data_IF_534284311052
#
_entry.id   IF_534284311052
#
_cell.length_a   1.000
_cell.length_b   1.000
_cell.length_c   1.000
_cell.angle_alpha   90.00
_cell.angle_beta   90.00
_cell.angle_gamma   90.00
#
_symmetry.space_group_name_H-M   'P 1'
#
loop_
_entity.id
_entity.type
_entity.pdbx_description
1 polymer ?
#
# COMPACT_ATOMS: atom_id res chain seq x y z
N UNK A 1 2.07 10.29 -12.38
CA UNK A 1 3.55 10.24 -11.39
C UNK A 1 4.36 9.21 -11.32
N UNK A 2 4.97 9.19 -11.36
CA UNK A 2 5.51 7.26 -10.27
C UNK A 2 5.23 7.43 -8.97
N UNK A 3 4.74 7.21 -8.74
CA UNK A 3 4.47 6.37 -7.01
C UNK A 3 5.48 5.47 -6.28
N UNK A 4 6.55 5.24 -5.01
CA UNK A 4 6.99 5.01 -4.42
C UNK A 4 7.26 4.74 -3.36
N UNK A 5 6.90 3.52 -3.03
CA UNK A 5 6.32 3.63 -1.38
C UNK A 5 7.26 2.36 -0.69
N UNK A 6 7.61 2.59 0.63
CA UNK A 6 8.43 1.61 1.49
C UNK A 6 7.65 1.58 2.79
N UNK A 7 7.86 0.40 3.04
CA UNK A 7 7.54 -0.25 4.49
C UNK A 7 5.92 0.30 4.25
N UNK A 8 5.36 0.79 5.67
CA UNK A 8 4.03 1.10 5.79
C UNK A 8 3.68 2.34 4.89
N UNK A 9 4.38 3.22 4.48
CA UNK A 9 3.79 3.74 2.81
C UNK A 9 3.28 3.35 2.00
N UNK A 10 3.55 1.86 1.39
CA UNK A 10 2.36 1.24 0.30
C UNK A 10 1.40 0.98 0.86
N UNK A 11 0.93 1.35 2.21
CA UNK A 11 -0.45 1.29 2.88
C UNK A 11 -1.58 2.80 2.28
N UNK A 12 -0.37 3.46 2.51
CA UNK A 12 -1.09 4.87 2.13
C UNK A 12 -1.03 4.76 0.35
N UNK A 13 -0.31 4.48 0.12
CA UNK A 13 0.06 4.80 -1.50
C UNK A 13 -1.30 3.61 -2.51
N UNK A 14 -1.65 2.78 -1.75
CA UNK A 14 -2.74 1.59 -2.16
C UNK A 14 -3.93 2.54 -2.50
N UNK A 15 -4.43 3.27 -0.86
CA UNK A 15 -5.55 4.56 -0.99
C UNK A 15 -5.23 5.48 -2.55
N UNK A 16 -4.00 5.69 -2.96
CA UNK A 16 -3.63 7.07 -3.51
C UNK A 16 -3.94 7.00 -4.96
N UNK A 17 -3.67 5.20 -5.02
CA UNK A 17 -3.94 4.34 -6.23
C UNK A 17 -4.96 4.44 -6.53
N UNK A 18 -6.21 4.56 -5.75
CA UNK A 18 -7.71 4.11 -5.93
C UNK A 18 -8.78 5.60 -5.80
N UNK A 19 -7.18 6.39 -5.67
CA UNK A 19 -8.26 7.96 -5.39
C UNK A 19 -8.00 8.67 -6.79
N UNK A 20 -6.68 8.24 -7.30
CA UNK A 20 -6.23 9.19 -8.56
C UNK A 20 -5.74 8.20 -9.65
N UNK A 21 -6.21 7.28 -9.86
CA UNK A 21 -5.32 6.02 -10.95
C UNK A 21 -5.52 7.13 -11.69
N UNK A 22 -5.91 8.49 -12.72
CA UNK A 22 -5.44 8.93 -14.09
C UNK A 22 -4.08 9.89 -13.81
N UNK A 23 -3.84 9.49 -12.68
CA UNK A 23 -2.56 10.70 -12.09
C UNK A 23 -1.36 10.07 -12.12
N UNK A 24 -1.32 8.32 -11.50
CA UNK A 24 -0.33 7.74 -11.43
C UNK A 24 -0.13 6.85 -12.61
N UNK A 25 0.86 6.73 -13.26
CA UNK A 25 1.60 6.46 -14.44
C UNK A 25 1.88 4.83 -13.79
N UNK A 26 2.85 4.68 -12.85
CA UNK A 26 2.82 3.42 -12.51
C UNK A 26 3.40 3.51 -10.36
N UNK A 27 2.88 2.41 -10.02
CA UNK A 27 2.98 2.26 -8.35
C UNK A 27 4.44 1.38 -8.40
N UNK A 28 5.42 1.53 -7.19
CA UNK A 28 6.52 0.69 -7.13
C UNK A 28 6.59 0.63 -5.63
N UNK A 29 6.35 -0.70 -5.21
CA UNK A 29 6.39 -0.58 -3.56
C UNK A 29 7.34 -1.58 -2.88
N UNK A 30 8.13 -1.03 -2.12
CA UNK A 30 10.09 -2.13 -1.99
C UNK A 30 9.86 -2.25 -0.39
N UNK A 31 9.59 -3.39 0.27
CA UNK A 31 9.62 -3.72 1.29
C UNK A 31 8.07 -3.21 2.00
N UNK A 32 7.01 -3.30 0.94
CA UNK A 32 5.84 -2.13 1.48
C UNK A 32 4.83 -3.17 1.67
N UNK A 33 4.03 -2.67 2.70
CA UNK A 33 2.36 -3.45 2.63
C UNK A 33 1.45 -3.08 1.62
N UNK A 34 1.35 -3.67 0.54
CA UNK A 34 0.77 -3.81 -0.11
C UNK A 34 -1.02 -4.15 -0.17
N UNK A 35 -2.02 -3.50 -0.46
CA UNK A 35 -3.40 -3.80 -0.02
C UNK A 35 -3.76 -4.85 -1.25
N UNK A 36 -4.06 -6.18 -0.83
CA UNK A 36 -4.16 -6.64 -2.07
C UNK A 36 -6.40 -6.71 -2.18
N UNK A 37 -6.92 -6.56 -3.38
CA UNK A 37 -8.31 -6.65 -3.51
C UNK A 37 -9.08 -7.72 -2.69
N UNK A 38 -9.92 -7.39 -1.61
CA UNK A 38 -10.77 -7.47 -0.79
C UNK A 38 -10.03 -7.78 0.62
N UNK A 39 -8.75 -7.53 0.65
CA UNK A 39 -8.32 -7.07 2.79
C UNK A 39 -9.00 -5.61 2.53
N UNK A 40 -9.21 -5.28 3.85
CA UNK A 40 -9.69 -4.12 4.45
C UNK A 40 -8.42 -3.59 4.96
N UNK A 41 -7.82 -2.13 4.89
CA UNK A 41 -6.76 -1.49 5.78
C UNK A 41 -6.37 -1.88 6.76
N UNK A 42 -7.50 -2.08 7.99
CA UNK A 42 -7.65 -2.70 9.24
C UNK A 42 -6.93 -4.06 8.75
N UNK A 43 -7.59 -4.83 8.47
CA UNK A 43 -6.46 -6.09 7.95
C UNK A 43 -4.76 -6.37 8.42
N UNK A 44 -4.39 -5.01 7.50
CA UNK A 44 -2.99 -5.38 7.39
C UNK A 44 -2.25 -4.58 8.47
N UNK A 45 -2.92 -3.74 9.15
CA UNK A 45 -2.45 -2.87 10.58
C UNK A 45 -2.10 -4.20 11.26
N UNK A 46 -3.27 -5.36 11.70
CA UNK A 46 -3.09 -6.46 12.26
C UNK A 46 -1.86 -7.43 11.44
N UNK A 47 -1.63 -7.45 10.43
CA UNK A 47 -1.01 -8.10 9.05
C UNK A 47 0.89 -7.81 9.95
N UNK A 48 0.74 -6.41 9.59
CA UNK A 48 2.06 -5.47 9.56
C UNK A 48 2.65 -6.08 11.30
N UNK A 49 1.88 -5.47 12.21
CA UNK A 49 2.19 -5.88 13.70
C UNK A 49 2.28 -7.46 14.06
N UNK A 50 2.07 -8.48 13.01
CA UNK A 50 2.15 -10.00 13.52
C UNK A 50 3.55 -10.55 12.95
N UNK A 51 4.11 -9.69 12.04
CA UNK A 51 5.53 -9.87 11.01
C UNK A 51 6.43 -9.41 11.82
N UNK A 52 6.50 -8.58 13.06
CA UNK A 52 7.50 -8.08 13.83
C UNK A 52 7.83 -9.45 15.10
N UNK A 53 7.73 -10.28 14.84
CA UNK A 53 8.45 -11.33 16.10
C UNK A 53 9.37 -12.69 15.15
#
# INVERSE_FOLDING_TARGET
>A
VILVGHDFGGTCMSYAMEAFPSKIAKAVFVSAAMLTNGKSTLDMFSEQVYVGE
#
